data_IF_106515737192
#
_entry.id   IF_106515737192
#
_cell.length_a   1.000
_cell.length_b   1.000
_cell.length_c   1.000
_cell.angle_alpha   90.00
_cell.angle_beta   90.00
_cell.angle_gamma   90.00
#
_symmetry.space_group_name_H-M   'P 1'
#
loop_
_entity.id
_entity.type
_entity.pdbx_description
1 polymer ?
#
# COMPACT_ATOMS: atom_id res chain seq x y z
N UNK A 1 35.56 -37.37 -25.84
CA UNK A 1 35.20 -36.76 -24.85
C UNK A 1 34.94 -35.37 -24.68
N UNK A 2 34.08 -34.58 -25.16
CA UNK A 2 33.51 -33.34 -25.19
C UNK A 2 33.00 -32.65 -24.28
N UNK A 3 33.29 -32.49 -23.00
CA UNK A 3 31.78 -31.97 -22.03
C UNK A 3 31.31 -30.86 -22.47
N UNK A 4 30.53 -30.89 -23.36
CA UNK A 4 29.17 -29.71 -23.63
C UNK A 4 29.14 -29.01 -21.97
N UNK A 5 29.78 -27.90 -21.66
CA UNK A 5 29.59 -27.56 -20.80
C UNK A 5 28.05 -26.78 -20.63
N UNK A 6 26.93 -26.94 -19.81
CA UNK A 6 25.57 -26.69 -19.71
C UNK A 6 26.16 -24.97 -19.10
N UNK A 7 25.90 -23.96 -19.72
CA UNK A 7 26.13 -22.74 -19.11
C UNK A 7 24.69 -22.45 -18.31
N UNK A 8 24.58 -23.10 -17.44
CA UNK A 8 23.88 -22.85 -16.80
C UNK A 8 23.03 -21.39 -16.43
N UNK A 9 22.32 -20.50 -16.96
CA UNK A 9 22.26 -19.09 -17.50
C UNK A 9 21.36 -18.86 -15.83
N UNK A 10 21.94 -18.52 -15.00
CA UNK A 10 21.84 -18.16 -13.19
C UNK A 10 21.01 -16.67 -14.03
N UNK A 11 19.79 -16.52 -14.10
CA UNK A 11 18.87 -16.06 -13.85
C UNK A 11 19.17 -15.32 -12.41
N UNK A 12 19.85 -14.37 -12.40
CA UNK A 12 20.02 -12.87 -10.94
C UNK A 12 18.42 -12.88 -10.78
N UNK A 13 17.67 -13.42 -9.91
CA UNK A 13 16.06 -12.35 -9.56
C UNK A 13 17.25 -10.80 -8.94
N UNK A 14 16.44 -10.49 -10.28
CA UNK A 14 16.31 -8.78 -10.05
C UNK A 14 15.56 -8.79 -9.35
N UNK A 15 15.44 -8.43 -8.43
CA UNK A 15 14.87 -7.56 -7.06
C UNK A 15 13.65 -6.89 -7.90
N UNK A 16 13.03 -8.24 -6.96
CA UNK A 16 11.26 -7.78 -7.05
C UNK A 16 11.28 -6.43 -6.09
N UNK A 17 11.76 -5.69 -5.95
CA UNK A 17 11.22 -4.16 -5.21
C UNK A 17 9.37 -4.05 -5.59
N UNK A 18 8.80 -5.15 -5.42
CA UNK A 18 7.47 -5.23 -5.48
C UNK A 18 6.26 -4.21 -4.49
N UNK A 19 7.00 -4.48 -3.81
CA UNK A 19 5.83 -4.04 -2.18
C UNK A 19 6.94 -3.13 -1.73
N UNK A 20 6.56 -2.02 -0.68
CA UNK A 20 7.31 -1.49 0.16
C UNK A 20 8.13 -2.06 1.24
N UNK A 21 8.97 -2.34 1.54
CA UNK A 21 9.65 -3.20 2.66
C UNK A 21 9.43 -2.58 3.63
N UNK A 22 8.91 -1.56 4.10
CA UNK A 22 8.76 -1.32 5.34
C UNK A 22 6.99 -1.39 5.79
N UNK A 23 6.24 -1.52 4.47
CA UNK A 23 5.11 -1.91 4.69
C UNK A 23 4.63 -3.83 5.08
N UNK A 24 6.04 -4.36 4.40
CA UNK A 24 6.40 -5.10 4.67
C UNK A 24 6.90 -6.20 5.57
N UNK A 25 7.87 -4.83 6.46
CA UNK A 25 8.64 -5.15 7.92
C UNK A 25 7.27 -4.91 8.92
N UNK A 26 6.67 -3.64 8.75
CA UNK A 26 5.14 -3.68 9.54
C UNK A 26 4.22 -4.67 9.95
N UNK A 27 3.86 -5.81 9.02
CA UNK A 27 3.21 -7.15 9.08
C UNK A 27 4.13 -7.85 9.39
N UNK A 28 5.15 -7.59 9.63
CA UNK A 28 5.88 -9.33 9.95
C UNK A 28 6.57 -8.87 11.37
N UNK A 29 6.47 -7.81 11.95
CA UNK A 29 6.71 -7.22 12.87
C UNK A 29 5.29 -7.07 14.25
N UNK A 30 4.11 -7.15 13.35
CA UNK A 30 2.73 -7.41 14.00
C UNK A 30 1.60 -8.76 13.47
N UNK A 31 2.64 -9.13 13.71
CA UNK A 31 2.21 -11.30 13.09
C UNK A 31 0.38 -11.30 13.73
N UNK A 32 -0.31 -11.60 12.77
CA UNK A 32 -1.86 -11.60 13.66
C UNK A 32 -2.38 -10.13 13.20
N UNK A 33 -1.95 -9.16 12.50
CA UNK A 33 -2.68 -8.43 12.43
C UNK A 33 -3.71 -8.17 11.08
N UNK A 34 -4.75 -7.74 11.19
CA UNK A 34 -5.73 -7.67 10.20
C UNK A 34 -5.04 -7.34 8.67
N UNK A 35 -4.92 -8.47 7.65
CA UNK A 35 -4.22 -7.97 6.62
C UNK A 35 -5.37 -8.74 5.03
N UNK A 36 -5.15 -8.03 4.39
CA UNK A 36 -5.67 -8.23 3.15
C UNK A 36 -5.58 -8.24 1.96
N UNK A 37 -5.04 -9.08 0.63
CA UNK A 37 -4.16 -8.54 -0.50
C UNK A 37 -5.38 -8.25 -1.66
N UNK A 38 -5.09 -7.54 -2.41
CA UNK A 38 -5.82 -7.24 -3.57
C UNK A 38 -5.19 -6.99 -4.95
N UNK A 39 -5.05 -8.24 -5.95
CA UNK A 39 -4.55 -8.48 -6.62
C UNK A 39 -5.03 -7.14 -7.89
N UNK A 40 -4.79 -7.03 -9.10
CA UNK A 40 -5.34 -6.47 -10.08
C UNK A 40 -6.72 -6.90 -10.59
N UNK A 41 -6.71 -8.28 -10.65
CA UNK A 41 -7.89 -9.41 -11.19
C UNK A 41 -8.69 -9.30 -10.04
N UNK A 42 -8.26 -9.13 -8.67
CA UNK A 42 -9.35 -9.35 -7.58
C UNK A 42 -10.02 -7.80 -7.54
N UNK A 43 -9.04 -6.89 -8.01
CA UNK A 43 -9.70 -5.69 -8.09
C UNK A 43 -11.27 -5.42 -8.39
N UNK A 44 -10.52 -5.87 -9.77
CA UNK A 44 -11.64 -6.14 -11.12
C UNK A 44 -12.64 -7.11 -10.89
N UNK A 45 -12.44 -7.81 -10.24
CA UNK A 45 -14.13 -8.79 -9.67
C UNK A 45 -14.52 -8.25 -8.89
N UNK A 46 -14.12 -6.85 -7.72
CA UNK A 46 -14.90 -5.99 -7.00
C UNK A 46 -15.87 -5.22 -8.09
N UNK A 47 -15.20 -4.61 -8.96
CA UNK A 47 -16.46 -3.62 -10.15
C UNK A 47 -17.25 -4.47 -10.21
N UNK A 48 -18.42 -4.78 -9.36
CA UNK A 48 -19.57 -6.12 -9.82
C UNK A 48 -20.88 -4.78 -10.78
N UNK A 49 -20.67 -3.92 -10.52
CA UNK A 49 -21.17 -2.50 -11.19
C UNK A 49 -21.18 -2.29 -12.55
N UNK A 50 -19.50 -2.79 -12.97
CA UNK A 50 -19.29 -2.11 -14.22
C UNK A 50 -18.53 -0.47 -14.55
N UNK A 51 -18.31 -0.11 -13.21
CA UNK A 51 -18.19 1.27 -12.87
C UNK A 51 -16.80 1.64 -13.81
N UNK A 52 -17.52 2.53 -14.47
CA UNK A 52 -15.54 2.69 -15.86
C UNK A 52 -15.08 3.84 -14.76
N UNK A 53 -15.33 4.54 -14.17
CA UNK A 53 -14.37 5.24 -13.08
C UNK A 53 -13.63 4.60 -11.98
N UNK A 54 -14.07 3.44 -11.74
CA UNK A 54 -13.58 2.22 -10.80
C UNK A 54 -12.17 1.99 -11.78
N UNK A 55 -13.21 1.30 -12.69
CA UNK A 55 -11.99 0.48 -13.90
C UNK A 55 -10.56 1.34 -13.85
N UNK A 56 -11.19 2.72 -14.48
CA UNK A 56 -9.74 3.34 -14.78
C UNK A 56 -9.19 3.71 -13.55
N UNK A 57 -9.24 3.74 -12.18
CA UNK A 57 -8.78 4.01 -11.23
C UNK A 57 -7.92 2.53 -10.93
N UNK A 58 -8.63 1.35 -10.95
CA UNK A 58 -7.66 0.48 -10.62
C UNK A 58 -6.66 -0.11 -11.41
N UNK A 59 -6.88 0.08 -13.03
CA UNK A 59 -6.13 -0.70 -14.38
C UNK A 59 -4.83 -0.84 -14.18
N UNK A 60 -4.39 0.47 -13.56
CA UNK A 60 -2.77 0.10 -13.15
C UNK A 60 -2.33 -0.06 -11.94
N UNK A 61 -3.25 -0.28 -11.24
CA UNK A 61 -3.03 -0.68 -9.59
C UNK A 61 -2.07 -2.57 -9.89
N UNK A 62 -1.11 -2.91 -9.98
CA UNK A 62 -0.94 -4.41 -9.66
C UNK A 62 -1.23 -5.00 -8.23
N UNK A 63 -1.11 -4.09 -7.20
CA UNK A 63 -1.57 -4.72 -5.71
C UNK A 63 -2.13 -3.73 -5.05
N UNK A 64 -2.95 -3.86 -4.29
CA UNK A 64 -3.16 -3.35 -2.86
C UNK A 64 -3.25 -4.26 -1.26
N UNK A 65 -2.30 -3.94 -0.52
CA UNK A 65 -2.11 -4.41 0.88
C UNK A 65 -2.74 -3.68 1.22
N UNK A 66 -3.65 -4.06 2.32
CA UNK A 66 -4.52 -3.50 3.80
C UNK A 66 -4.08 -3.91 5.09
N UNK A 67 -3.10 -3.22 5.89
CA UNK A 67 -2.95 -3.74 7.06
C UNK A 67 -3.87 -3.06 8.18
N UNK A 68 -4.37 -3.74 9.15
CA UNK A 68 -4.91 -3.22 10.91
C UNK A 68 -4.23 -3.42 11.72
N UNK A 69 -3.98 -2.50 12.56
CA UNK A 69 -3.60 -2.86 14.27
C UNK A 69 -4.21 -2.11 15.25
N UNK A 70 -5.09 -2.89 16.59
CA UNK A 70 -4.90 -1.96 17.50
C UNK A 70 -3.62 -1.34 18.04
N UNK A 71 -4.12 -0.60 18.29
CA UNK A 71 -2.86 0.48 18.96
C UNK A 71 -2.58 0.12 20.47
N UNK A 72 -3.25 -0.23 21.23
CA UNK A 72 -3.20 -0.90 22.81
C UNK A 72 -2.39 -1.86 22.83
N UNK A 73 -2.97 -3.15 22.22
CA UNK A 73 -2.17 -4.76 21.88
C UNK A 73 -0.81 -4.34 21.26
N UNK A 74 -0.46 -3.46 20.23
CA UNK A 74 0.49 -3.18 19.26
C UNK A 74 1.52 -2.24 20.08
N UNK A 75 1.05 -1.45 20.83
CA UNK A 75 2.21 -0.18 21.57
C UNK A 75 1.84 0.73 20.13
N UNK A 76 1.72 0.79 19.27
CA UNK A 76 1.30 2.21 18.27
C UNK A 76 1.39 3.56 19.09
N UNK A 77 2.10 4.03 19.72
CA UNK A 77 2.49 5.28 19.77
C UNK A 77 2.75 6.72 18.77
N UNK A 78 2.93 7.55 19.18
CA UNK A 78 3.67 8.89 18.20
C UNK A 78 4.97 7.90 17.94
N UNK A 79 5.66 7.65 19.10
CA UNK A 79 7.13 7.52 18.29
C UNK A 79 7.28 6.07 17.24
N UNK A 80 6.21 5.26 17.51
CA UNK A 80 5.88 4.02 16.48
C UNK A 80 5.27 4.43 15.34
N UNK A 81 4.65 5.36 15.34
CA UNK A 81 4.35 6.18 14.19
C UNK A 81 5.25 7.33 13.33
N UNK A 82 6.20 8.05 14.23
CA UNK A 82 6.99 8.92 13.77
C UNK A 82 8.02 7.61 13.20
N UNK A 83 8.49 6.86 13.59
CA UNK A 83 9.57 6.10 12.84
C UNK A 83 8.65 5.26 11.89
N UNK A 84 7.64 4.61 11.69
CA UNK A 84 7.03 4.31 10.69
C UNK A 84 6.97 5.16 9.22
N UNK A 85 6.54 6.48 9.40
CA UNK A 85 7.11 7.69 8.33
C UNK A 85 8.35 7.55 7.77
N UNK A 86 9.29 7.86 8.95
CA UNK A 86 11.00 8.01 8.17
C UNK A 86 11.04 6.30 7.98
N UNK A 87 10.49 5.46 7.94
CA UNK A 87 11.22 4.17 7.39
C UNK A 87 10.52 4.39 5.41
N UNK A 88 9.01 4.90 5.53
CA UNK A 88 8.84 5.30 4.09
C UNK A 88 9.50 6.51 3.69
N UNK A 89 10.04 7.19 4.33
CA UNK A 89 10.98 8.03 3.66
C UNK A 89 12.12 7.98 3.50
N UNK A 90 12.78 6.71 3.95
CA UNK A 90 13.95 6.16 3.47
C UNK A 90 13.46 5.04 2.07
N UNK A 91 12.12 4.96 1.89
CA UNK A 91 12.03 4.31 0.77
C UNK A 91 11.59 5.20 -0.49
N UNK A 92 12.33 6.65 -0.40
CA UNK A 92 11.70 7.47 -1.37
C UNK A 92 10.41 7.50 -1.43
N UNK A 93 9.31 7.23 -0.65
CA UNK A 93 8.54 8.37 -0.58
C UNK A 93 7.96 9.31 -0.10
N UNK A 94 7.37 10.24 -0.30
CA UNK A 94 7.38 12.10 -0.29
C UNK A 94 6.19 12.14 0.47
N UNK A 95 5.64 13.11 1.28
CA UNK A 95 4.78 13.10 1.75
C UNK A 95 3.33 14.28 0.84
N UNK A 96 2.65 13.37 0.48
CA UNK A 96 1.55 14.05 -0.35
C UNK A 96 0.26 15.31 -0.25
N UNK A 97 -0.60 14.35 1.23
CA UNK A 97 -0.96 14.85 1.53
C UNK A 97 -1.57 14.43 2.91
N UNK A 98 -2.27 15.39 4.34
CA UNK A 98 -2.46 15.11 5.28
C UNK A 98 -4.08 15.31 5.55
N UNK A 99 -5.01 14.83 5.99
CA UNK A 99 -6.56 15.22 5.90
C UNK A 99 -7.08 14.83 7.21
N UNK A 100 -7.89 15.16 7.86
CA UNK A 100 -8.47 15.03 9.02
C UNK A 100 -9.86 14.60 8.53
N UNK A 101 -10.47 13.41 8.79
CA UNK A 101 -11.72 13.00 8.20
C UNK A 101 -12.64 12.22 10.20
N UNK A 102 -14.01 12.78 10.27
CA UNK A 102 -14.21 11.81 11.42
C UNK A 102 -13.49 10.88 12.55
N UNK A 103 -13.05 12.15 12.82
CA UNK A 103 -11.44 11.42 14.05
C UNK A 103 -10.26 10.64 13.59
N UNK A 104 -10.43 10.37 12.55
CA UNK A 104 -9.29 9.73 11.76
C UNK A 104 -8.19 10.84 11.58
N UNK A 105 -6.79 10.73 11.30
CA UNK A 105 -6.08 10.89 10.86
C UNK A 105 -5.64 10.38 9.42
N UNK A 106 -5.68 10.89 8.64
CA UNK A 106 -5.05 10.28 7.14
C UNK A 106 -4.05 10.78 6.63
N UNK A 107 -2.52 10.34 6.21
CA UNK A 107 -1.50 10.73 6.35
C UNK A 107 -1.42 9.72 4.55
N UNK A 108 -0.51 10.47 3.41
CA UNK A 108 -0.84 10.34 2.20
C UNK A 108 0.58 10.21 1.68
N UNK A 109 1.39 9.73 1.36
CA UNK A 109 2.66 9.35 0.95
C UNK A 109 2.44 8.44 -0.64
N UNK A 110 3.44 9.33 -1.48
CA UNK A 110 3.99 8.97 -2.59
C UNK A 110 4.96 8.45 -2.98
N UNK A 111 5.56 7.71 -3.81
CA UNK A 111 6.44 6.86 -4.82
C UNK A 111 6.39 7.42 -6.22
N UNK A 112 7.40 8.79 -6.57
CA UNK A 112 7.23 8.27 -7.95
C UNK A 112 8.61 8.33 -8.86
N UNK A 113 8.50 7.90 -9.70
CA UNK A 113 9.77 8.01 -10.70
C UNK A 113 9.19 8.62 -11.89
N UNK A 114 9.98 9.88 -12.72
CA UNK A 114 9.83 9.73 -14.03
C UNK A 114 8.59 10.50 -14.36
N UNK A 115 7.91 11.39 -13.62
CA UNK A 115 6.50 12.30 -13.08
C UNK A 115 5.48 10.78 -13.44
N UNK A 116 5.57 9.38 -12.96
CA UNK A 116 4.72 8.47 -13.01
C UNK A 116 4.66 7.90 -11.68
N UNK A 117 3.71 8.17 -11.03
CA UNK A 117 3.38 7.04 -9.81
C UNK A 117 3.84 5.68 -9.76
N UNK A 118 4.31 4.96 -8.69
CA UNK A 118 4.59 3.81 -8.49
C UNK A 118 4.53 3.34 -7.05
N UNK A 119 3.82 3.98 -6.64
CA UNK A 119 2.89 3.55 -4.98
C UNK A 119 2.71 4.65 -4.42
N UNK A 120 1.50 4.58 -3.72
CA UNK A 120 0.77 5.43 -2.89
C UNK A 120 1.22 4.51 -1.68
N UNK A 121 0.80 5.48 -0.04
CA UNK A 121 0.59 4.67 1.12
C UNK A 121 -0.03 5.66 1.80
N UNK A 122 -1.18 4.95 2.44
CA UNK A 122 -2.23 5.93 3.16
C UNK A 122 -2.10 5.28 4.52
N UNK A 123 -1.89 6.12 5.56
CA UNK A 123 -1.32 5.46 6.83
C UNK A 123 -2.78 6.15 7.41
N UNK A 124 -3.79 5.44 7.78
CA UNK A 124 -4.78 5.81 9.05
C UNK A 124 -5.07 5.87 10.19
N UNK A 125 -4.86 6.39 10.96
CA UNK A 125 -4.63 6.95 12.33
C UNK A 125 -5.62 7.42 13.48
N UNK A 126 -5.93 6.13 13.85
CA UNK A 126 -7.43 6.76 14.89
C UNK A 126 -7.01 6.53 16.38
N UNK A 127 -8.03 6.82 17.59
CA UNK A 127 -7.60 6.58 18.93
C UNK A 127 -7.48 4.94 19.03
N UNK A 128 -7.85 4.35 18.35
CA UNK A 128 -8.07 2.39 18.79
C UNK A 128 -7.19 2.11 17.96
N UNK A 129 -6.88 2.40 16.19
CA UNK A 129 -6.14 1.61 15.41
C UNK A 129 -5.40 2.54 14.81
N UNK A 130 -4.16 2.11 14.19
CA UNK A 130 -3.58 2.21 12.98
C UNK A 130 -3.56 1.20 11.69
N UNK A 131 -4.01 1.68 9.99
CA UNK A 131 -4.46 0.85 9.35
C UNK A 131 -3.34 1.08 8.32
N UNK A 132 -2.35 0.90 7.59
CA UNK A 132 -2.18 0.95 6.15
C UNK A 132 -2.55 0.41 5.16
N UNK A 133 -2.94 1.11 4.08
CA UNK A 133 -3.10 0.72 2.64
C UNK A 133 -2.00 0.94 2.37
N UNK A 134 -1.45 -0.01 1.03
CA UNK A 134 -0.34 0.03 0.31
C UNK A 134 -0.69 -0.35 -0.84
N UNK A 135 -0.33 0.45 -1.95
CA UNK A 135 -1.16 0.63 -3.14
C UNK A 135 0.44 0.46 -3.90
N UNK A 136 0.33 -0.76 -4.93
CA UNK A 136 1.05 -0.85 -5.87
C UNK A 136 1.39 -0.89 -7.21
N UNK A 137 1.58 0.66 -8.02
CA UNK A 137 1.19 0.07 -9.54
C UNK A 137 1.10 1.77 -9.63
N UNK A 138 0.81 2.14 -11.08
CA UNK A 138 0.16 3.79 -11.27
C UNK A 138 -1.13 3.79 -10.74
N UNK A 139 -1.07 4.97 -10.10
CA UNK A 139 -2.57 5.54 -9.86
C UNK A 139 -2.35 7.38 -10.11
N UNK A 140 -3.36 7.35 -11.01
CA UNK A 140 -3.41 8.91 -11.90
C UNK A 140 -3.67 10.00 -10.56
N UNK A 141 -2.95 11.15 -10.00
CA UNK A 141 -2.77 11.74 -8.87
C UNK A 141 -4.01 12.37 -8.69
N UNK A 142 -4.78 12.87 -10.07
CA UNK A 142 -6.46 13.70 -9.98
C UNK A 142 -7.35 12.52 -9.39
N UNK A 143 -7.02 11.61 -9.31
CA UNK A 143 -7.40 10.76 -9.24
C UNK A 143 -7.93 9.33 -7.19
N UNK A 144 -6.64 10.19 -7.12
CA UNK A 144 -6.57 9.74 -5.51
C UNK A 144 -7.75 9.83 -4.68
N UNK A 145 -8.36 10.93 -5.06
CA UNK A 145 -9.51 11.53 -3.92
C UNK A 145 -10.38 10.36 -3.73
N UNK A 146 -10.71 10.65 -5.25
CA UNK A 146 -11.65 9.12 -5.86
C UNK A 146 -11.53 7.68 -4.82
N UNK A 147 -10.29 7.84 -5.16
CA UNK A 147 -9.88 5.99 -4.06
C UNK A 147 -10.18 6.27 -2.82
N UNK A 148 -9.95 7.18 -2.15
CA UNK A 148 -10.21 7.53 -1.01
C UNK A 148 -11.45 7.12 -0.82
N UNK A 149 -12.37 8.27 -1.86
CA UNK A 149 -13.91 8.23 -1.17
C UNK A 149 -14.50 6.68 -1.71
N UNK A 150 -14.22 5.84 -2.39
CA UNK A 150 -14.39 4.26 -2.83
C UNK A 150 -14.15 3.59 -1.94
N UNK A 151 -13.10 3.62 -1.18
CA UNK A 151 -13.01 3.04 0.33
C UNK A 151 -13.65 3.44 1.61
N UNK A 152 -14.33 4.45 1.84
CA UNK A 152 -15.60 4.82 2.66
C UNK A 152 -16.23 4.00 3.18
N UNK A 153 -16.99 3.32 2.06
CA UNK A 153 -18.01 1.86 2.64
C UNK A 153 -17.18 0.72 3.67
N UNK A 154 -16.21 0.77 3.71
CA UNK A 154 -15.10 -0.45 4.25
C UNK A 154 -14.83 0.23 5.64
N UNK A 155 -14.85 1.58 6.23
CA UNK A 155 -14.03 1.91 7.30
C UNK A 155 -15.19 2.10 8.05
N UNK A 156 -16.07 2.31 7.74
CA UNK A 156 -17.08 2.82 8.86
C UNK A 156 -17.93 2.20 9.16
N UNK A 157 -17.92 0.85 9.39
CA UNK A 157 -19.24 0.13 9.49
C UNK A 157 -18.76 -1.07 10.38
N UNK A 158 -17.69 -1.05 10.85
CA UNK A 158 -17.16 -2.19 12.15
C UNK A 158 -16.82 -1.59 13.40
#
# INVERSE_FOLDING_TARGET
MKKIVIVFSLVLPSLVHAQSETTKRFQEKHDGAFTLFFYNNTLKMLNMEENAEFEALIKDIDKMKFIRVDKKERNMDKAAFNSLVEQYHDEEFEDLMTMRQEGMDIHVYIKESSGVTKGLVFIMDDDESLSILDVKGAVPLNKVANLLSALKPTLGDH
#
